data_IF_177412696479
#
_entry.id   IF_177412696479
#
_cell.length_a   1.000
_cell.length_b   1.000
_cell.length_c   1.000
_cell.angle_alpha   90.00
_cell.angle_beta   90.00
_cell.angle_gamma   90.00
#
_symmetry.space_group_name_H-M   'P 1'
#
loop_
_entity.id
_entity.type
_entity.pdbx_description
1 polymer ?
#
# COMPACT_ATOMS: atom_id res chain seq x y z
N UNK A 1 -1.66 32.35 9.32
CA UNK A 1 -0.67 33.33 9.84
C UNK A 1 0.86 33.41 8.79
N UNK A 2 1.07 34.39 8.59
CA UNK A 2 2.06 34.02 7.69
C UNK A 2 3.12 34.41 8.84
N UNK A 3 3.71 33.21 8.68
CA UNK A 3 5.58 33.19 9.41
C UNK A 3 6.59 34.29 8.87
N UNK A 4 7.08 35.20 9.54
CA UNK A 4 8.27 36.39 9.11
C UNK A 4 9.33 35.46 9.54
N UNK A 5 9.72 35.63 8.61
CA UNK A 5 11.27 35.07 8.59
C UNK A 5 12.30 35.78 9.87
N UNK A 6 13.13 34.91 11.17
CA UNK A 6 13.48 35.43 12.01
C UNK A 6 14.92 35.76 11.63
N UNK A 7 15.44 35.19 10.78
CA UNK A 7 16.58 34.96 9.97
C UNK A 7 17.24 35.61 8.43
N UNK A 8 18.53 36.49 8.78
CA UNK A 8 18.44 36.51 6.99
C UNK A 8 19.45 35.65 6.42
N UNK A 9 19.80 34.67 7.20
CA UNK A 9 20.61 33.19 6.50
C UNK A 9 19.68 32.28 6.44
N UNK A 10 18.91 32.41 5.66
CA UNK A 10 17.78 31.25 4.71
C UNK A 10 18.50 30.04 4.16
N UNK A 11 18.05 29.05 3.77
CA UNK A 11 18.83 28.35 3.12
C UNK A 11 20.15 27.58 2.87
N UNK A 12 20.27 27.61 4.63
CA UNK A 12 21.73 27.63 4.50
C UNK A 12 22.52 25.95 4.93
N UNK A 13 23.39 25.40 4.51
CA UNK A 13 23.92 24.05 4.07
C UNK A 13 24.15 23.37 5.85
N UNK A 14 23.62 22.78 6.28
CA UNK A 14 23.63 21.24 7.20
C UNK A 14 24.92 20.37 6.68
N UNK A 15 25.71 19.40 7.09
CA UNK A 15 25.98 18.13 6.69
C UNK A 15 26.01 17.15 7.80
N UNK A 16 26.01 16.36 7.45
CA UNK A 16 25.78 14.89 8.53
C UNK A 16 27.47 13.82 8.14
N UNK A 17 28.23 13.90 9.24
CA UNK A 17 29.79 12.66 8.43
C UNK A 17 28.89 11.62 8.87
N UNK A 18 28.08 10.89 9.70
CA UNK A 18 27.47 9.63 10.25
C UNK A 18 25.98 9.35 9.29
N UNK A 19 25.90 7.94 9.57
CA UNK A 19 24.92 7.55 9.09
C UNK A 19 24.06 6.62 10.76
N UNK A 20 22.94 7.18 10.39
CA UNK A 20 21.72 6.64 11.58
C UNK A 20 20.36 7.11 11.83
N UNK A 21 19.69 6.96 12.72
CA UNK A 21 18.42 7.46 12.60
C UNK A 21 18.62 9.01 13.84
N UNK A 22 19.39 8.75 14.27
CA UNK A 22 19.54 10.07 15.37
C UNK A 22 20.99 10.88 15.02
N UNK A 23 21.30 11.62 14.06
CA UNK A 23 22.87 12.06 13.78
C UNK A 23 22.53 13.56 14.28
N UNK A 24 24.00 14.24 14.60
CA UNK A 24 24.55 15.28 14.53
C UNK A 24 24.46 16.26 13.12
N UNK A 25 23.82 17.50 13.06
CA UNK A 25 24.06 18.27 11.78
C UNK A 25 25.02 19.33 12.10
N UNK A 26 26.18 19.69 11.34
CA UNK A 26 26.98 20.57 10.96
C UNK A 26 26.65 22.03 10.35
N UNK A 27 27.15 22.60 10.34
CA UNK A 27 27.43 23.95 9.13
C UNK A 27 28.26 24.78 9.57
N UNK A 28 28.97 25.52 8.56
CA UNK A 28 30.03 26.10 8.43
C UNK A 28 29.83 28.13 8.85
N UNK A 29 28.07 28.27 8.20
CA UNK A 29 27.66 29.00 9.21
C UNK A 29 26.13 28.46 9.68
N UNK A 30 26.43 28.42 11.10
CA UNK A 30 25.36 27.83 11.29
C UNK A 30 23.90 28.86 12.10
N UNK A 31 23.02 28.44 11.33
CA UNK A 31 21.83 29.74 11.72
C UNK A 31 22.07 29.92 13.33
N UNK A 32 21.43 31.52 13.87
CA UNK A 32 21.52 32.13 15.19
C UNK A 32 19.94 32.31 15.35
N UNK A 33 19.58 32.38 16.43
CA UNK A 33 18.58 32.82 17.17
C UNK A 33 18.50 33.20 18.09
N UNK A 34 17.89 34.82 18.14
CA UNK A 34 17.93 36.05 18.94
C UNK A 34 17.53 35.55 20.29
N UNK A 35 18.36 36.15 21.16
CA UNK A 35 17.55 35.91 22.73
C UNK A 35 16.90 36.68 23.55
N UNK A 36 16.11 37.07 22.82
CA UNK A 36 14.46 37.87 23.05
C UNK A 36 13.45 37.07 23.17
N UNK A 37 13.27 36.05 23.15
CA UNK A 37 12.43 35.11 24.00
C UNK A 37 10.82 34.63 22.74
N UNK A 38 11.38 35.32 21.42
CA UNK A 38 10.49 35.16 20.30
C UNK A 38 10.85 33.18 19.61
N UNK A 39 9.64 32.38 19.94
CA UNK A 39 9.53 31.07 19.67
C UNK A 39 9.66 31.19 17.86
N UNK A 40 10.61 30.19 17.77
CA UNK A 40 11.36 30.31 16.36
C UNK A 40 11.03 28.59 15.70
N UNK A 41 10.60 28.18 14.40
CA UNK A 41 10.45 26.82 14.08
C UNK A 41 11.52 26.84 13.01
N UNK A 42 11.84 25.78 13.02
CA UNK A 42 12.83 25.68 12.17
C UNK A 42 11.97 24.06 11.13
N UNK A 43 12.82 24.47 9.98
CA UNK A 43 12.32 23.65 8.49
C UNK A 43 13.78 23.13 8.16
N UNK A 44 13.74 22.25 7.70
CA UNK A 44 14.74 21.46 6.73
C UNK A 44 14.54 20.68 5.51
N UNK A 45 14.95 20.59 4.31
CA UNK A 45 14.84 19.40 3.72
C UNK A 45 16.10 19.29 3.03
N UNK A 46 16.11 17.83 2.32
CA UNK A 46 17.09 17.04 1.68
C UNK A 46 16.64 16.24 0.17
N UNK A 47 17.13 16.55 -0.78
CA UNK A 47 18.56 17.24 -0.80
C UNK A 47 18.76 18.50 -0.82
N UNK A 48 20.02 19.24 -0.45
CA UNK A 48 19.92 20.79 -0.25
C UNK A 48 20.45 21.18 -1.95
N UNK A 49 19.57 22.12 -2.05
CA UNK A 49 19.80 22.63 -3.14
C UNK A 49 20.25 24.26 -2.78
N UNK A 50 21.14 24.50 -3.74
CA UNK A 50 21.76 26.09 -3.37
C UNK A 50 20.85 27.10 -4.32
N UNK A 51 19.99 26.88 -5.41
CA UNK A 51 19.27 27.51 -6.27
C UNK A 51 18.07 27.80 -6.30
N UNK A 52 17.29 27.24 -5.03
CA UNK A 52 15.70 27.73 -4.99
C UNK A 52 15.30 29.12 -4.97
N UNK A 53 14.37 29.06 -5.25
CA UNK A 53 13.92 30.43 -5.72
C UNK A 53 12.02 30.32 -4.85
N UNK A 54 12.24 31.43 -4.10
CA UNK A 54 10.63 31.91 -3.41
C UNK A 54 10.48 30.45 -2.25
N UNK A 55 11.36 29.53 -2.05
CA UNK A 55 11.43 28.53 -0.89
C UNK A 55 10.52 27.26 -1.99
N UNK A 56 10.80 27.41 -3.04
CA UNK A 56 10.34 26.21 -4.20
C UNK A 56 11.06 25.51 -4.26
N UNK A 57 11.25 23.77 -4.06
CA UNK A 57 12.43 23.04 -4.26
C UNK A 57 11.77 22.35 -5.54
N UNK A 58 12.66 22.64 -6.88
CA UNK A 58 12.38 21.65 -7.96
C UNK A 58 12.28 20.07 -7.80
N UNK A 59 11.35 19.53 -8.04
CA UNK A 59 11.12 17.96 -7.85
C UNK A 59 11.33 17.43 -9.34
N UNK A 60 12.22 16.25 -10.03
CA UNK A 60 12.88 15.69 -10.94
C UNK A 60 13.23 14.24 -10.77
N UNK A 61 11.95 12.92 -10.99
CA UNK A 61 12.25 12.04 -10.60
C UNK A 61 12.00 11.32 -11.91
N UNK A 62 12.06 11.76 -13.02
CA UNK A 62 12.12 10.64 -14.10
C UNK A 62 13.89 10.11 -14.29
N UNK A 63 14.84 10.20 -13.93
CA UNK A 63 15.88 10.23 -14.13
C UNK A 63 16.39 9.46 -12.64
N UNK A 64 16.53 8.05 -12.54
CA UNK A 64 16.89 7.60 -11.31
C UNK A 64 18.13 6.94 -11.45
N UNK A 65 18.93 6.91 -12.77
CA UNK A 65 20.20 6.37 -12.70
C UNK A 65 21.54 6.24 -11.64
N UNK A 66 21.09 7.31 -10.84
CA UNK A 66 22.59 7.50 -10.13
C UNK A 66 21.39 6.40 -8.57
N UNK A 67 20.95 6.04 -8.74
CA UNK A 67 19.86 5.31 -7.87
C UNK A 67 18.21 5.73 -7.08
N UNK A 68 17.09 4.97 -6.49
CA UNK A 68 16.28 5.87 -6.55
C UNK A 68 16.61 6.88 -5.48
N UNK A 69 17.47 6.63 -4.32
CA UNK A 69 17.44 7.33 -3.41
C UNK A 69 18.33 8.85 -3.61
N UNK A 70 18.85 9.04 -4.39
CA UNK A 70 19.49 10.23 -5.33
C UNK A 70 18.15 11.45 -5.60
N UNK A 71 16.63 10.57 -5.95
CA UNK A 71 15.51 11.38 -6.17
C UNK A 71 14.46 11.54 -5.10
N UNK A 72 14.85 11.00 -3.99
CA UNK A 72 14.35 10.99 -2.31
C UNK A 72 14.48 12.85 -1.97
N UNK A 73 12.96 13.09 -1.16
CA UNK A 73 12.85 14.48 -1.13
C UNK A 73 12.21 13.89 0.43
N UNK A 74 13.62 14.40 1.55
CA UNK A 74 13.14 14.18 3.28
C UNK A 74 12.63 15.47 3.18
N UNK A 75 11.79 15.91 4.83
CA UNK A 75 11.42 17.40 5.24
C UNK A 75 11.53 17.32 6.61
N UNK A 76 11.91 17.72 6.89
CA UNK A 76 11.96 18.23 8.65
C UNK A 76 11.29 19.39 9.45
N UNK A 77 10.61 19.01 10.34
CA UNK A 77 10.42 20.62 11.08
C UNK A 77 10.31 20.13 12.78
N UNK A 78 10.62 20.87 13.28
CA UNK A 78 10.70 21.13 14.65
C UNK A 78 9.14 20.90 15.12
N UNK A 79 9.26 19.75 16.10
CA UNK A 79 7.71 19.18 16.90
C UNK A 79 6.86 20.59 17.53
N UNK A 80 7.77 21.44 18.25
CA UNK A 80 7.09 22.52 18.74
C UNK A 80 8.04 24.00 18.47
N UNK A 81 7.61 25.09 18.44
CA UNK A 81 8.53 25.84 17.92
C UNK A 81 9.51 26.07 19.60
N UNK A 82 11.01 26.44 18.72
CA UNK A 82 12.02 26.17 19.81
C UNK A 82 12.11 27.82 20.45
N UNK A 83 12.29 28.32 21.52
CA UNK A 83 12.63 28.89 22.66
C UNK A 83 13.88 29.18 22.97
N UNK A 84 14.91 30.34 22.55
CA UNK A 84 16.02 30.23 23.05
C UNK A 84 16.24 30.67 24.61
N UNK A 85 17.15 29.55 24.88
CA UNK A 85 17.49 29.74 26.34
C UNK A 85 18.35 29.36 26.40
N UNK A 86 19.64 30.65 26.84
CA UNK A 86 21.27 30.75 27.08
C UNK A 86 21.83 30.15 28.31
N UNK A 87 20.86 29.44 29.20
CA UNK A 87 20.89 28.56 30.39
C UNK A 87 21.08 26.94 30.06
N UNK A 88 20.14 26.57 29.11
CA UNK A 88 20.11 25.32 28.41
C UNK A 88 20.96 25.59 26.77
N UNK A 89 22.08 24.15 26.81
CA UNK A 89 22.44 23.85 26.14
C UNK A 89 21.62 22.70 25.87
N UNK A 90 20.54 23.22 24.86
CA UNK A 90 19.55 22.02 24.06
C UNK A 90 19.55 22.15 22.73
N UNK A 91 19.99 20.92 21.85
CA UNK A 91 20.15 21.21 20.64
C UNK A 91 18.65 20.83 19.94
N UNK A 92 18.79 21.68 18.95
CA UNK A 92 17.55 21.14 18.20
C UNK A 92 17.38 20.19 17.51
N UNK A 93 15.98 19.22 17.59
CA UNK A 93 15.71 17.78 17.04
C UNK A 93 14.59 18.34 15.71
N UNK A 94 15.10 17.80 15.15
CA UNK A 94 13.92 17.62 14.01
C UNK A 94 13.97 16.09 13.16
N UNK A 95 12.61 15.73 13.39
CA UNK A 95 11.73 14.67 12.56
C UNK A 95 11.55 14.87 10.97
N UNK A 96 12.44 14.38 10.59
CA UNK A 96 12.34 14.28 9.10
C UNK A 96 11.85 12.65 8.53
N UNK A 97 10.88 13.24 7.51
CA UNK A 97 9.78 11.85 6.73
C UNK A 97 10.06 12.44 5.32
N UNK A 98 9.87 11.27 4.97
CA UNK A 98 9.91 10.93 3.16
C UNK A 98 8.55 11.95 2.58
N UNK A 99 8.76 12.53 1.33
CA UNK A 99 8.08 13.15 1.04
C UNK A 99 7.17 12.72 -0.58
N UNK A 100 8.00 12.00 -0.82
CA UNK A 100 7.91 10.91 -2.10
C UNK A 100 6.96 9.77 -1.89
N UNK A 101 6.95 8.82 -2.52
CA UNK A 101 6.63 7.28 -2.46
C UNK A 101 7.63 6.59 -3.53
N UNK A 102 7.74 4.82 -2.71
CA UNK A 102 9.06 4.26 -3.40
C UNK A 102 7.55 3.17 -3.92
N UNK A 103 8.65 2.88 -4.79
CA UNK A 103 7.83 1.35 -5.64
C UNK A 103 9.02 0.36 -5.98
N UNK A 104 8.80 -0.81 -5.68
CA UNK A 104 9.55 -1.40 -5.61
C UNK A 104 8.76 -2.90 -6.10
N UNK A 105 9.22 -3.58 -7.26
CA UNK A 105 8.98 -4.23 -8.34
C UNK A 105 9.91 -5.53 -8.57
N UNK A 106 8.90 -6.72 -8.08
CA UNK A 106 9.46 -8.11 -8.14
C UNK A 106 9.02 -8.94 -8.82
N UNK A 107 9.79 -9.37 -9.89
CA UNK A 107 9.61 -10.11 -10.93
C UNK A 107 9.51 -11.28 -11.14
N UNK A 108 8.53 -12.49 -11.05
CA UNK A 108 8.24 -13.95 -10.50
C UNK A 108 7.45 -14.99 -11.22
N UNK A 109 7.88 -15.81 -11.80
CA UNK A 109 6.91 -17.05 -12.34
C UNK A 109 5.69 -17.14 -11.23
N UNK A 110 4.91 -17.94 -11.96
CA UNK A 110 3.96 -18.69 -10.71
C UNK A 110 4.31 -19.55 -9.86
N UNK A 111 5.38 -20.16 -9.81
CA UNK A 111 6.05 -20.59 -8.60
C UNK A 111 6.50 -20.25 -7.54
N UNK A 112 6.54 -18.78 -7.74
CA UNK A 112 7.56 -17.62 -6.93
C UNK A 112 9.22 -17.37 -7.71
N UNK A 113 9.36 -18.02 -8.11
CA UNK A 113 10.92 -17.80 -8.41
C UNK A 113 10.84 -17.10 -9.46
N UNK A 114 12.24 -16.00 -9.45
CA UNK A 114 12.58 -14.71 -10.13
C UNK A 114 12.90 -15.29 -11.01
N UNK A 115 11.95 -14.21 -11.94
CA UNK A 115 12.45 -14.26 -13.56
C UNK A 115 13.58 -12.98 -13.64
N UNK A 116 14.28 -12.89 -14.83
CA UNK A 116 15.04 -11.98 -15.25
C UNK A 116 14.38 -11.36 -16.57
N UNK A 117 14.17 -9.94 -16.28
CA UNK A 117 13.66 -8.80 -17.12
C UNK A 117 14.78 -7.79 -17.68
N UNK A 118 14.30 -7.31 -19.06
CA UNK A 118 15.01 -6.19 -18.90
C UNK A 118 14.48 -5.29 -19.58
N UNK A 119 14.89 -3.75 -19.53
CA UNK A 119 14.21 -2.48 -20.11
C UNK A 119 12.64 -1.99 -19.59
N UNK A 120 12.92 -2.59 -17.92
CA UNK A 120 11.82 -2.18 -17.25
C UNK A 120 11.22 -0.96 -16.99
N UNK A 121 10.45 -0.22 -17.09
CA UNK A 121 10.22 1.22 -17.42
C UNK A 121 8.23 1.28 -16.32
N UNK A 122 8.33 2.53 -15.89
CA UNK A 122 7.14 2.61 -15.28
C UNK A 122 6.87 3.98 -16.03
N UNK A 123 5.38 3.88 -17.08
CA UNK A 123 4.50 4.74 -17.56
C UNK A 123 3.43 5.50 -17.04
N UNK A 124 3.51 6.51 -17.93
CA UNK A 124 2.12 7.50 -17.78
C UNK A 124 2.15 7.95 -16.75
N UNK A 125 2.92 8.07 -15.70
CA UNK A 125 3.15 8.69 -14.40
C UNK A 125 3.37 10.10 -14.66
N UNK A 126 3.35 11.26 -13.61
CA UNK A 126 3.68 12.42 -13.69
C UNK A 126 5.09 12.45 -12.81
N UNK A 127 6.44 13.44 -13.43
CA UNK A 127 7.93 12.97 -13.11
C UNK A 127 8.19 14.35 -12.48
N UNK A 128 6.92 15.45 -12.35
CA UNK A 128 7.82 16.90 -12.28
C UNK A 128 7.11 17.84 -11.05
N UNK A 129 7.35 17.73 -9.87
CA UNK A 129 6.57 18.46 -9.08
C UNK A 129 7.38 19.85 -8.14
N UNK A 130 6.92 20.82 -7.71
CA UNK A 130 7.12 21.89 -6.75
C UNK A 130 6.70 21.64 -5.18
N UNK A 131 8.07 21.64 -4.18
CA UNK A 131 7.95 21.49 -3.49
C UNK A 131 8.44 22.47 -2.42
N UNK A 132 7.44 23.32 -1.73
CA UNK A 132 7.51 24.55 -1.04
C UNK A 132 8.05 24.53 0.23
N UNK A 133 9.27 24.53 0.74
CA UNK A 133 10.25 23.58 1.76
C UNK A 133 9.89 24.88 2.78
N UNK A 134 9.11 25.82 2.91
CA UNK A 134 8.54 27.28 3.75
C UNK A 134 7.45 26.14 4.35
N UNK A 135 6.63 25.71 3.81
CA UNK A 135 5.33 25.40 4.42
C UNK A 135 5.12 23.72 3.93
N UNK A 136 5.89 22.74 3.63
CA UNK A 136 6.38 21.08 3.53
C UNK A 136 5.26 20.91 2.42
N UNK A 137 4.70 21.55 1.29
CA UNK A 137 3.63 21.39 0.51
C UNK A 137 4.11 21.10 -0.86
N UNK A 138 3.78 20.07 -1.38
CA UNK A 138 4.33 19.49 -2.49
C UNK A 138 2.80 19.50 -3.64
N UNK A 139 3.33 20.07 -4.96
CA UNK A 139 2.26 20.51 -6.23
C UNK A 139 2.97 19.54 -7.26
N UNK A 140 2.33 18.28 -7.32
CA UNK A 140 2.56 17.98 -8.56
C UNK A 140 2.35 18.33 -10.17
N UNK A 141 2.85 18.78 -10.77
CA UNK A 141 2.66 19.06 -12.44
C UNK A 141 2.06 17.47 -13.26
N UNK A 142 1.07 17.80 -13.41
CA UNK A 142 0.31 16.44 -13.67
C UNK A 142 0.57 16.65 -15.50
N UNK A 143 0.44 17.15 -16.13
CA UNK A 143 0.86 17.30 -17.43
C UNK A 143 2.50 16.96 -17.89
N UNK A 144 3.67 16.94 -16.86
CA UNK A 144 4.86 16.38 -17.14
C UNK A 144 5.17 15.08 -16.74
N UNK A 145 4.77 14.03 -17.63
CA UNK A 145 4.73 12.77 -18.03
C UNK A 145 5.74 12.56 -18.69
N UNK A 146 6.53 11.64 -18.18
CA UNK A 146 7.22 10.80 -18.76
C UNK A 146 7.92 9.54 -18.20
N UNK A 147 8.54 8.45 -18.67
CA UNK A 147 9.11 7.23 -18.36
C UNK A 147 9.87 7.19 -17.33
N UNK A 148 9.62 6.58 -16.54
CA UNK A 148 10.74 6.32 -15.25
C UNK A 148 11.16 5.09 -15.43
N UNK A 149 12.77 5.35 -15.53
CA UNK A 149 13.76 3.63 -15.56
C UNK A 149 13.99 3.09 -13.96
N UNK A 150 13.76 2.63 -13.38
CA UNK A 150 14.04 2.28 -12.59
C UNK A 150 15.15 1.98 -11.55
N UNK A 151 15.73 1.85 -10.40
CA UNK A 151 16.94 1.58 -10.31
C UNK A 151 17.26 -0.02 -10.19
N UNK A 152 18.29 -0.76 -11.07
CA UNK A 152 18.27 -2.15 -10.25
C UNK A 152 19.04 -2.67 -9.22
N UNK A 153 18.04 -2.85 -8.10
CA UNK A 153 18.83 -3.47 -6.93
C UNK A 153 19.72 -4.37 -7.21
N UNK A 154 20.86 -4.80 -6.81
CA UNK A 154 21.87 -5.45 -7.75
C UNK A 154 22.14 -6.45 -6.60
N UNK A 155 21.69 -6.75 -5.54
CA UNK A 155 22.00 -7.58 -4.43
C UNK A 155 20.38 -8.38 -4.15
N UNK A 156 19.21 -7.90 -4.61
CA UNK A 156 17.87 -8.25 -4.94
C UNK A 156 17.56 -8.84 -5.89
N UNK A 157 17.85 -8.42 -7.66
CA UNK A 157 17.42 -8.28 -8.71
C UNK A 157 16.08 -7.05 -8.72
N UNK A 158 15.66 -6.69 -7.52
CA UNK A 158 14.47 -6.19 -7.69
C UNK A 158 14.63 -4.35 -8.48
N UNK A 159 13.34 -3.72 -8.47
CA UNK A 159 13.66 -2.92 -9.83
C UNK A 159 12.83 -1.69 -8.99
N UNK A 160 13.57 -0.60 -8.21
CA UNK A 160 13.24 0.23 -7.39
C UNK A 160 13.05 1.93 -8.27
N UNK A 161 11.56 2.66 -8.19
CA UNK A 161 11.37 3.87 -8.62
C UNK A 161 10.80 4.69 -7.08
N UNK A 162 11.60 5.78 -7.10
CA UNK A 162 10.35 7.07 -6.37
C UNK A 162 9.81 7.72 -7.38
N UNK A 163 8.59 7.43 -6.66
CA UNK A 163 7.19 8.34 -7.68
C UNK A 163 6.88 9.20 -6.63
N UNK A 164 6.11 10.36 -8.05
CA UNK A 164 5.37 11.25 -6.57
C UNK A 164 3.45 10.56 -6.32
N UNK A 165 3.89 11.36 -4.91
CA UNK A 165 2.32 11.01 -4.35
C UNK A 165 1.22 11.26 -5.38
N UNK A 166 0.74 10.60 -5.84
CA UNK A 166 -0.56 10.39 -6.82
C UNK A 166 -1.77 9.41 -6.89
N UNK A 167 -2.99 10.26 -7.59
CA UNK A 167 -4.20 8.79 -7.51
C UNK A 167 -3.82 7.53 -8.42
N UNK A 168 -4.13 6.75 -7.94
CA UNK A 168 -4.14 5.60 -9.35
C UNK A 168 -4.76 5.27 -10.62
N UNK A 169 -4.21 5.66 -11.53
CA UNK A 169 -4.81 5.99 -13.11
C UNK A 169 -4.77 4.47 -13.86
N UNK A 170 -5.34 4.43 -14.69
CA UNK A 170 -5.46 3.12 -15.80
C UNK A 170 -4.36 3.68 -16.89
N UNK A 171 -3.84 4.74 -16.69
CA UNK A 171 -2.36 4.90 -17.53
C UNK A 171 -1.31 4.66 -17.04
N UNK A 172 -1.17 4.22 -15.74
CA UNK A 172 0.04 3.76 -14.80
C UNK A 172 -0.04 2.51 -15.20
N UNK A 173 1.38 2.19 -15.45
CA UNK A 173 1.68 1.21 -16.48
C UNK A 173 3.09 0.93 -16.02
N UNK A 174 3.23 -0.56 -15.95
CA UNK A 174 4.69 -1.18 -15.97
C UNK A 174 5.31 -1.70 -17.14
N UNK A 175 5.91 -1.50 -18.25
CA UNK A 175 6.54 -2.24 -19.11
C UNK A 175 7.83 -2.54 -19.03
N UNK A 176 7.88 -4.43 -19.54
CA UNK A 176 9.65 -4.66 -19.16
C UNK A 176 9.50 -5.83 -20.65
N UNK A 177 11.03 -6.35 -21.15
CA UNK A 177 11.18 -7.77 -21.71
C UNK A 177 11.31 -8.69 -21.37
N UNK A 178 10.35 -9.63 -21.71
CA UNK A 178 10.61 -11.00 -20.93
C UNK A 178 10.63 -11.90 -21.92
N UNK A 179 12.03 -13.00 -22.54
CA UNK A 179 11.89 -14.05 -23.45
C UNK A 179 12.33 -13.16 -24.68
N UNK A 180 12.42 -11.72 -24.88
CA UNK A 180 12.23 -11.01 -26.06
C UNK A 180 11.45 -10.24 -26.43
N UNK A 181 10.31 -10.46 -25.54
CA UNK A 181 9.10 -9.79 -25.85
C UNK A 181 8.71 -8.88 -24.91
N UNK A 182 8.32 -7.62 -25.53
CA UNK A 182 7.55 -6.35 -24.37
C UNK A 182 6.32 -6.86 -23.96
N UNK A 183 6.35 -6.61 -22.65
CA UNK A 183 4.76 -7.28 -21.88
C UNK A 183 4.55 -5.78 -20.93
N UNK A 184 3.44 -5.83 -20.72
CA UNK A 184 2.55 -4.65 -19.84
C UNK A 184 2.11 -5.24 -18.77
N UNK A 185 1.58 -4.45 -17.57
CA UNK A 185 1.60 -4.56 -16.35
C UNK A 185 0.70 -2.80 -15.75
N UNK A 186 -0.89 -2.66 -15.69
CA UNK A 186 -1.11 -1.62 -15.40
C UNK A 186 -1.36 -1.99 -14.17
N UNK A 187 -1.23 -0.68 -13.36
CA UNK A 187 -1.26 -0.83 -11.69
C UNK A 187 -2.85 -1.18 -11.53
N UNK A 188 -3.67 -0.75 -12.18
CA UNK A 188 -4.97 -0.22 -11.57
C UNK A 188 -5.79 -1.84 -12.23
N UNK A 189 -5.13 -2.43 -12.36
CA UNK A 189 -5.56 -4.11 -12.32
C UNK A 189 -5.08 -5.19 -10.99
N UNK A 190 -5.01 -4.51 -9.88
CA UNK A 190 -4.64 -4.49 -9.06
C UNK A 190 -5.79 -5.27 -8.05
N UNK A 191 -5.82 -6.28 -7.73
CA UNK A 191 -6.92 -7.30 -7.16
C UNK A 191 -7.74 -6.25 -5.91
N UNK A 192 -6.89 -5.61 -5.46
CA UNK A 192 -6.89 -4.84 -4.05
C UNK A 192 -7.20 -3.60 -4.77
N UNK A 193 -8.26 -2.31 -3.51
CA UNK A 193 -7.80 -1.18 -3.55
C UNK A 193 -6.86 -0.57 -3.71
N UNK A 194 -6.20 0.01 -4.57
CA UNK A 194 -5.34 0.97 -3.88
C UNK A 194 -5.69 2.51 -4.68
N UNK A 195 -6.44 3.25 -3.81
CA UNK A 195 -6.76 4.41 -4.52
C UNK A 195 -6.13 5.51 -4.77
N UNK A 196 -4.41 5.43 -4.22
CA UNK A 196 -3.32 6.13 -4.48
C UNK A 196 -2.01 6.17 -3.80
N UNK A 197 -0.95 6.39 -4.39
CA UNK A 197 -0.02 6.76 -3.71
C UNK A 197 0.62 7.82 -2.73
N UNK A 198 0.85 6.98 -1.47
CA UNK A 198 0.81 8.05 -0.38
C UNK A 198 2.32 8.62 -0.20
N UNK A 199 2.46 9.69 -0.03
CA UNK A 199 3.65 10.43 0.93
C UNK A 199 4.08 9.81 1.40
N UNK A 200 5.24 9.72 1.62
CA UNK A 200 6.25 8.56 2.62
C UNK A 200 5.76 6.95 2.74
N UNK A 201 5.49 6.71 1.53
CA UNK A 201 4.82 5.39 1.67
C UNK A 201 5.69 4.68 0.93
N UNK A 202 5.98 3.10 0.96
CA UNK A 202 6.77 2.35 0.23
C UNK A 202 6.06 1.49 -0.31
N UNK A 203 5.83 0.72 -1.41
CA UNK A 203 4.83 -0.22 -2.13
C UNK A 203 5.80 -1.43 -2.56
N UNK A 204 5.36 -2.87 -2.17
CA UNK A 204 6.15 -3.39 -3.03
C UNK A 204 4.99 -4.34 -3.95
N UNK A 205 5.46 -4.37 -5.27
CA UNK A 205 4.59 -5.53 -5.91
C UNK A 205 5.11 -6.32 -6.72
N UNK A 206 4.23 -7.63 -6.53
CA UNK A 206 5.01 -9.37 -7.20
C UNK A 206 4.40 -8.91 -8.31
N UNK A 207 5.25 -9.17 -9.41
CA UNK A 207 4.92 -8.95 -10.37
C UNK A 207 4.42 -10.59 -11.60
N UNK A 208 3.54 -11.44 -11.06
CA UNK A 208 3.46 -12.73 -11.50
C UNK A 208 3.34 -13.12 -12.76
N UNK A 209 4.18 -13.83 -13.89
CA UNK A 209 4.26 -13.91 -15.05
C UNK A 209 4.41 -15.89 -15.71
N UNK A 210 2.77 -16.21 -16.04
CA UNK A 210 3.43 -17.61 -16.85
C UNK A 210 3.64 -17.01 -18.25
N UNK A 211 4.84 -17.20 -18.35
CA UNK A 211 5.59 -16.73 -19.80
C UNK A 211 4.86 -17.38 -21.04
N UNK A 212 3.84 -18.94 -20.66
CA UNK A 212 3.60 -19.65 -21.72
C UNK A 212 1.96 -19.81 -22.05
N UNK A 213 1.30 -18.96 -20.90
CA UNK A 213 0.03 -18.94 -21.16
C UNK A 213 -0.36 -17.36 -21.03
N UNK A 214 0.74 -16.25 -21.07
CA UNK A 214 0.85 -15.21 -21.91
C UNK A 214 -0.30 -14.50 -20.53
N UNK A 215 -0.05 -14.73 -19.41
CA UNK A 215 -0.72 -14.37 -18.03
C UNK A 215 0.48 -13.61 -17.05
N UNK A 216 -0.47 -12.12 -16.67
CA UNK A 216 0.58 -11.08 -16.04
C UNK A 216 -0.37 -10.85 -14.77
N UNK A 217 0.27 -11.23 -13.46
CA UNK A 217 -0.40 -11.18 -12.13
C UNK A 217 0.14 -9.94 -11.43
N UNK A 218 -0.27 -9.03 -11.12
CA UNK A 218 0.47 -8.01 -10.28
C UNK A 218 -0.03 -8.20 -8.87
N UNK A 219 0.52 -7.84 -8.03
CA UNK A 219 0.19 -7.93 -6.57
C UNK A 219 1.05 -6.92 -5.61
N UNK A 220 -0.01 -6.52 -4.72
CA UNK A 220 0.48 -5.43 -4.20
C UNK A 220 1.01 -6.38 -2.97
N UNK A 221 2.09 -6.91 -2.63
CA UNK A 221 2.70 -7.27 -1.31
C UNK A 221 2.73 -7.14 0.13
N UNK A 222 3.55 -5.83 -0.14
CA UNK A 222 3.72 -5.45 1.45
C UNK A 222 3.64 -3.93 0.91
N UNK A 223 3.00 -3.25 1.72
CA UNK A 223 2.94 -1.54 2.48
C UNK A 223 3.51 -0.97 3.49
N UNK A 224 4.51 -0.31 3.49
CA UNK A 224 5.12 0.37 4.22
C UNK A 224 4.82 1.82 4.36
N UNK A 225 3.99 2.03 5.66
CA UNK A 225 3.32 3.39 5.61
C UNK A 225 4.00 4.24 6.31
N UNK A 226 5.26 4.04 6.25
CA UNK A 226 6.07 4.81 7.54
C UNK A 226 6.44 6.38 6.87
N UNK A 227 5.75 6.60 8.21
CA UNK A 227 5.95 8.75 8.70
C UNK A 227 7.44 8.39 9.10
N UNK A 228 7.96 7.52 8.83
CA UNK A 228 9.75 7.44 9.37
C UNK A 228 10.53 8.20 8.89
N UNK A 229 11.42 8.91 9.45
CA UNK A 229 13.02 9.27 8.45
C UNK A 229 13.80 8.11 8.93
N UNK A 230 13.64 6.63 8.86
CA UNK A 230 14.26 5.58 8.32
C UNK A 230 14.37 5.58 6.84
N UNK A 231 15.75 5.05 6.85
CA UNK A 231 15.96 4.92 5.09
C UNK A 231 14.66 4.11 4.60
N UNK A 232 14.33 3.93 3.24
CA UNK A 232 13.70 3.43 2.37
C UNK A 232 14.15 1.85 3.00
N UNK A 233 13.50 0.48 3.41
CA UNK A 233 13.34 -0.46 3.69
C UNK A 233 14.11 -0.89 1.50
N UNK A 234 15.30 -1.52 1.61
CA UNK A 234 15.71 -1.92 0.30
C UNK A 234 14.99 -3.37 -0.29
N UNK A 235 13.63 -3.27 0.65
CA UNK A 235 12.95 -4.61 -0.03
C UNK A 235 13.74 -6.31 0.17
N UNK A 236 15.03 -6.10 1.13
CA UNK A 236 16.01 -6.78 1.10
C UNK A 236 15.20 -7.93 1.82
N UNK A 237 14.09 -7.84 2.82
CA UNK A 237 13.51 -8.21 4.33
C UNK A 237 13.79 -9.76 3.40
N UNK A 238 14.38 -10.73 3.89
CA UNK A 238 14.70 -12.13 4.22
C UNK A 238 13.33 -12.60 4.06
N UNK A 239 12.53 -13.65 3.17
CA UNK A 239 11.45 -14.29 3.75
C UNK A 239 11.16 -15.36 4.69
N UNK A 240 11.88 -14.03 5.98
CA UNK A 240 11.24 -14.50 7.41
C UNK A 240 9.91 -14.62 6.60
N UNK A 241 9.49 -15.94 7.22
CA UNK A 241 8.20 -16.69 7.07
C UNK A 241 6.97 -15.66 7.03
N UNK A 242 6.49 -15.32 6.15
CA UNK A 242 5.67 -14.68 6.10
C UNK A 242 4.39 -14.21 7.43
N UNK A 243 5.58 -13.20 8.25
CA UNK A 243 4.60 -11.91 9.13
C UNK A 243 4.20 -11.05 8.51
N UNK A 244 3.54 -11.48 7.72
CA UNK A 244 2.78 -10.47 6.95
C UNK A 244 2.54 -9.54 8.04
N UNK A 245 2.83 -8.22 8.14
CA UNK A 245 2.50 -7.41 9.18
C UNK A 245 0.97 -7.80 9.90
N UNK A 246 1.25 -8.70 10.40
CA UNK A 246 -0.20 -8.57 11.53
C UNK A 246 -0.20 -7.52 12.08
N UNK A 247 -1.55 -6.75 11.67
CA UNK A 247 -2.04 -5.47 12.29
C UNK A 247 -2.24 -5.82 13.58
N UNK A 248 -1.88 -5.59 14.66
CA UNK A 248 -1.52 -6.28 16.09
C UNK A 248 -2.76 -6.40 16.27
N UNK A 249 -3.51 -7.16 16.52
CA UNK A 249 -4.60 -7.63 17.07
C UNK A 249 -5.32 -9.17 16.48
N UNK A 250 -5.31 -9.54 15.37
CA UNK A 250 -6.02 -10.34 14.90
C UNK A 250 -5.28 -11.70 14.52
N UNK A 251 -5.72 -12.80 14.38
CA UNK A 251 -5.87 -14.39 14.78
C UNK A 251 -6.68 -15.16 13.78
N UNK A 252 -5.87 -15.77 12.66
CA UNK A 252 -6.84 -16.61 11.25
C UNK A 252 -6.86 -17.80 11.61
N UNK A 253 -8.38 -18.59 11.09
CA UNK A 253 -8.27 -19.74 11.10
C UNK A 253 -9.34 -20.16 9.87
N UNK A 254 -8.83 -21.07 9.63
CA UNK A 254 -7.51 -21.70 9.49
C UNK A 254 -6.13 -20.90 9.00
N UNK A 255 -5.24 -21.14 10.24
CA UNK A 255 -3.28 -20.35 10.33
C UNK A 255 -3.49 -20.06 8.86
N UNK A 256 -2.60 -19.34 8.32
CA UNK A 256 -1.94 -19.14 6.93
C UNK A 256 -1.13 -20.16 6.47
N UNK A 257 -1.22 -20.47 5.32
CA UNK A 257 -0.34 -21.68 4.94
C UNK A 257 -0.63 -23.13 5.77
N UNK A 258 -1.94 -22.97 6.48
CA UNK A 258 -2.46 -24.13 6.94
C UNK A 258 -2.95 -25.46 5.82
N UNK A 259 -2.40 -26.51 6.15
CA UNK A 259 -2.50 -27.95 5.29
C UNK A 259 -3.72 -28.75 5.31
N UNK A 260 -3.60 -28.69 6.68
CA UNK A 260 -5.13 -29.58 7.56
C UNK A 260 -6.56 -28.99 7.53
N UNK A 261 -6.89 -27.78 6.83
CA UNK A 261 -8.40 -27.51 6.61
C UNK A 261 -8.88 -28.00 5.65
N UNK A 262 -10.22 -28.48 5.99
CA UNK A 262 -11.18 -29.20 5.41
C UNK A 262 -12.13 -28.32 4.65
N UNK A 263 -12.37 -28.64 3.20
CA UNK A 263 -13.25 -27.62 2.15
C UNK A 263 -13.87 -26.80 2.21
N UNK A 264 -14.65 -27.75 3.57
CA UNK A 264 -16.47 -26.95 3.94
C UNK A 264 -16.03 -25.96 5.63
N UNK A 265 -14.62 -26.03 5.65
CA UNK A 265 -13.82 -24.95 6.89
C UNK A 265 -14.09 -23.42 6.94
N UNK A 266 -15.34 -23.34 7.79
CA UNK A 266 -15.53 -22.12 8.23
C UNK A 266 -14.38 -20.83 8.55
N UNK A 267 -14.07 -20.08 7.80
CA UNK A 267 -12.52 -18.78 7.54
C UNK A 267 -13.04 -18.38 9.10
N UNK A 268 -12.23 -18.03 9.86
CA UNK A 268 -12.57 -17.14 10.77
C UNK A 268 -11.18 -15.87 11.23
N UNK A 269 -11.55 -14.67 11.40
CA UNK A 269 -10.44 -13.64 11.77
C UNK A 269 -11.08 -13.49 13.37
N UNK A 270 -10.25 -13.59 14.46
CA UNK A 270 -10.62 -13.28 15.42
C UNK A 270 -9.75 -12.40 15.73
N UNK A 271 -10.31 -10.62 16.51
CA UNK A 271 -9.65 -10.11 17.07
C UNK A 271 -9.66 -9.84 18.71
N UNK A 272 -8.50 -9.23 19.50
CA UNK A 272 -8.37 -9.32 20.35
C UNK A 272 -8.86 -7.97 20.58
N UNK A 273 -8.81 -7.17 20.37
CA UNK A 273 -8.72 -5.51 20.39
C UNK A 273 -10.98 -5.08 20.84
N UNK A 274 -11.24 -4.38 19.58
CA UNK A 274 -12.64 -4.08 19.77
C UNK A 274 -13.68 -4.83 19.12
N UNK A 275 -14.65 -5.43 18.88
CA UNK A 275 -15.44 -6.72 18.36
C UNK A 275 -15.78 -6.05 16.56
N UNK A 276 -15.63 -6.32 15.74
CA UNK A 276 -15.50 -5.62 14.10
C UNK A 276 -16.78 -5.40 13.70
N UNK A 277 -17.22 -4.53 13.11
CA UNK A 277 -18.37 -4.45 12.27
C UNK A 277 -18.13 -4.35 10.71
N UNK A 278 -19.24 -5.27 10.30
CA UNK A 278 -19.12 -5.73 8.83
C UNK A 278 -19.77 -4.54 8.05
N UNK A 279 -19.18 -4.28 7.12
CA UNK A 279 -19.23 -3.22 6.25
C UNK A 279 -20.70 -3.69 5.32
N UNK A 280 -21.19 -2.59 4.68
CA UNK A 280 -22.54 -2.83 3.83
C UNK A 280 -22.27 -2.53 2.42
N UNK A 281 -20.62 -3.14 2.04
CA UNK A 281 -19.96 -2.83 0.45
C UNK A 281 -19.02 -3.86 0.32
N UNK A 282 -18.62 -3.81 -0.94
CA UNK A 282 -17.10 -4.86 -1.07
C UNK A 282 -17.60 -6.13 -1.17
N UNK A 283 -16.43 -6.95 -1.08
CA UNK A 283 -16.54 -7.95 -1.67
C UNK A 283 -15.53 -9.36 -0.95
N UNK A 284 -15.63 -10.08 -0.30
CA UNK A 284 -14.66 -11.54 -0.33
C UNK A 284 -14.96 -12.28 -1.10
N UNK A 285 -13.59 -12.30 -1.68
CA UNK A 285 -13.23 -13.57 -2.73
C UNK A 285 -12.18 -14.78 -2.73
N UNK A 286 -12.41 -15.82 -2.95
CA UNK A 286 -11.59 -16.79 -2.89
C UNK A 286 -11.31 -17.44 -4.21
N UNK A 287 -9.89 -17.29 -4.48
CA UNK A 287 -9.07 -17.66 -5.39
C UNK A 287 -8.46 -19.50 -5.27
N UNK A 288 -8.40 -19.70 -6.05
CA UNK A 288 -7.52 -20.98 -6.46
C UNK A 288 -5.90 -20.83 -6.73
N UNK A 289 -4.92 -20.91 -5.88
CA UNK A 289 -3.56 -20.73 -6.04
C UNK A 289 -2.81 -21.39 -6.96
N UNK A 290 -3.12 -22.28 -7.39
CA UNK A 290 -2.87 -23.02 -8.75
C UNK A 290 -2.60 -22.46 -9.89
N UNK A 291 -3.87 -21.53 -9.93
CA UNK A 291 -4.41 -21.04 -11.50
C UNK A 291 -4.78 -19.25 -11.05
N UNK A 292 -5.08 -18.97 -10.02
CA UNK A 292 -5.23 -17.69 -9.37
C UNK A 292 -6.98 -17.57 -10.07
N UNK A 293 -7.32 -18.80 -10.21
CA UNK A 293 -8.95 -18.58 -10.72
C UNK A 293 -10.06 -18.42 -9.64
N UNK A 294 -10.55 -17.40 -9.23
CA UNK A 294 -11.46 -16.99 -8.51
C UNK A 294 -12.85 -18.36 -8.56
N UNK A 295 -13.07 -18.89 -7.40
CA UNK A 295 -13.88 -19.99 -7.21
C UNK A 295 -15.11 -19.48 -6.25
N UNK A 296 -14.89 -18.89 -5.49
CA UNK A 296 -16.17 -18.19 -4.74
C UNK A 296 -16.00 -16.78 -4.61
N UNK A 297 -16.90 -15.71 -4.68
CA UNK A 297 -17.26 -14.55 -4.25
C UNK A 297 -18.65 -14.39 -3.31
N UNK A 298 -18.43 -13.67 -1.97
CA UNK A 298 -18.96 -13.34 -1.38
C UNK A 298 -19.49 -11.59 -1.50
N UNK A 299 -20.56 -11.23 -1.95
CA UNK A 299 -21.00 -9.49 -2.28
C UNK A 299 -21.46 -9.15 -0.76
N UNK A 300 -21.02 -8.35 -0.14
CA UNK A 300 -21.31 -7.46 1.34
C UNK A 300 -22.48 -7.00 1.13
N UNK A 301 -22.95 -5.99 -0.10
CA UNK A 301 -24.15 -5.51 -0.32
C UNK A 301 -25.25 -6.24 -0.63
N UNK A 302 -25.39 -7.44 -0.98
CA UNK A 302 -26.28 -8.24 -1.32
C UNK A 302 -26.66 -9.17 0.37
N UNK A 303 -25.58 -9.72 1.09
CA UNK A 303 -25.80 -10.16 2.43
C UNK A 303 -27.22 -10.29 2.95
N UNK A 304 -27.75 -8.99 2.44
CA UNK A 304 -29.26 -8.57 2.61
C UNK A 304 -30.02 -9.17 1.57
N UNK A 305 -29.96 -9.54 0.62
CA UNK A 305 -30.85 -9.69 0.01
C UNK A 305 -31.96 -10.83 0.04
N UNK A 306 -32.86 -10.81 -0.20
CA UNK A 306 -34.42 -11.38 0.28
C UNK A 306 -34.43 -12.04 -1.20
N UNK A 307 -33.60 -13.40 -1.52
CA UNK A 307 -33.74 -14.00 -2.65
C UNK A 307 -35.42 -14.42 -2.93
N UNK A 308 -35.91 -14.29 -4.34
CA UNK A 308 -36.94 -15.15 -3.98
C UNK A 308 -37.17 -16.25 -4.08
N UNK A 309 -37.45 -17.30 -3.31
CA UNK A 309 -37.59 -18.77 -3.19
C UNK A 309 -38.50 -19.33 -4.12
N UNK A 310 -38.23 -20.24 -4.76
CA UNK A 310 -39.30 -21.18 -5.57
C UNK A 310 -39.38 -22.26 -4.94
N UNK A 311 -40.48 -22.40 -4.04
CA UNK A 311 -40.95 -23.16 -2.88
C UNK A 311 -41.58 -24.27 -4.28
N UNK A 312 -41.10 -25.14 -4.27
CA UNK A 312 -41.60 -26.53 -4.89
C UNK A 312 -42.56 -26.61 -3.35
N UNK A 313 -43.91 -26.96 -3.28
CA UNK A 313 -44.60 -27.09 -2.19
C UNK A 313 -44.50 -28.58 -2.23
N UNK A 314 -44.24 -29.18 -0.97
CA UNK A 314 -43.94 -30.61 -0.07
C UNK A 314 -45.17 -31.88 -0.72
N UNK A 315 -46.07 -31.04 -1.93
CA UNK A 315 -47.08 -32.21 -2.22
C UNK A 315 -46.41 -32.56 -3.40
N UNK A 316 -45.35 -31.97 -4.04
CA UNK A 316 -44.94 -33.04 -5.06
C UNK A 316 -44.06 -34.19 -4.74
N UNK A 317 -43.66 -34.63 -3.41
CA UNK A 317 -43.40 -35.68 -2.73
C UNK A 317 -44.08 -37.00 -2.33
N UNK A 318 -45.91 -36.57 -2.39
CA UNK A 318 -46.40 -37.50 -2.27
C UNK A 318 -47.08 -37.72 -3.82
N UNK A 319 -47.06 -37.50 -4.88
CA UNK A 319 -47.65 -37.66 -6.03
C UNK A 319 -48.85 -36.91 -6.87
N UNK A 320 -49.15 -36.06 -6.31
CA UNK A 320 -50.26 -34.98 -6.02
C UNK A 320 -50.06 -34.03 -7.15
N UNK A 321 -50.42 -33.86 -8.42
CA UNK A 321 -50.22 -33.11 -9.77
C UNK A 321 -50.03 -31.77 -9.02
N UNK A 322 -48.90 -31.01 -9.02
CA UNK A 322 -48.56 -29.70 -9.02
C UNK A 322 -49.66 -28.77 -9.65
N UNK A 323 -50.72 -28.07 -8.40
CA UNK A 323 -51.00 -26.68 -9.39
C UNK A 323 -49.53 -25.69 -9.04
N UNK A 324 -48.85 -25.43 -10.36
CA UNK A 324 -47.85 -24.40 -9.66
C UNK A 324 -48.45 -23.12 -9.28
N UNK A 325 -48.27 -22.88 -7.96
CA UNK A 325 -48.35 -21.60 -7.30
C UNK A 325 -47.13 -20.81 -7.16
N UNK A 326 -47.26 -20.28 -8.12
CA UNK A 326 -45.35 -19.56 -7.82
C UNK A 326 -46.08 -18.45 -6.30
N UNK A 327 -45.70 -19.02 -5.16
CA UNK A 327 -45.99 -17.83 -4.31
C UNK A 327 -44.65 -17.65 -3.68
N UNK A 328 -44.59 -16.04 -4.36
CA UNK A 328 -43.50 -15.17 -3.99
C UNK A 328 -43.90 -15.00 -2.29
N UNK A 329 -42.61 -15.69 -1.80
CA UNK A 329 -42.84 -15.59 -0.38
C UNK A 329 -41.27 -15.24 -0.49
N UNK A 330 -40.86 -14.12 -0.19
CA UNK A 330 -39.78 -13.02 0.48
C UNK A 330 -39.99 -14.09 1.63
N UNK A 331 -38.68 -14.94 1.96
CA UNK A 331 -38.01 -15.55 2.68
C UNK A 331 -37.26 -15.30 2.71
N UNK A 332 -36.80 -14.15 3.82
CA UNK A 332 -35.24 -14.19 4.43
C UNK A 332 -34.49 -15.39 4.64
N UNK A 333 -33.88 -16.01 3.94
CA UNK A 333 -32.88 -16.93 4.06
C UNK A 333 -31.92 -16.62 4.86
N UNK A 334 -32.01 -16.94 6.18
CA UNK A 334 -30.79 -16.96 7.09
C UNK A 334 -29.54 -17.78 6.97
N UNK A 335 -29.10 -17.72 5.26
CA UNK A 335 -27.67 -17.84 5.32
C UNK A 335 -26.65 -16.64 5.34
N UNK A 336 -26.21 -16.17 6.46
CA UNK A 336 -25.26 -15.09 6.20
C UNK A 336 -23.97 -16.01 6.24
N UNK A 337 -23.57 -15.61 4.98
CA UNK A 337 -22.06 -16.29 4.47
C UNK A 337 -21.07 -15.45 5.18
N UNK A 338 -21.36 -14.38 5.85
CA UNK A 338 -20.59 -13.68 6.39
C UNK A 338 -21.07 -13.09 7.94
N UNK A 339 -20.59 -13.31 8.90
CA UNK A 339 -21.41 -13.05 10.23
C UNK A 339 -19.84 -12.61 11.58
N UNK A 340 -20.78 -12.10 12.43
CA UNK A 340 -19.86 -11.50 13.50
C UNK A 340 -20.15 -12.52 15.01
N UNK A 341 -19.44 -13.24 15.46
CA UNK A 341 -19.56 -13.71 16.42
C UNK A 341 -18.67 -13.35 17.51
N UNK A 342 -19.15 -12.72 18.38
CA UNK A 342 -18.60 -12.00 19.34
C UNK A 342 -17.19 -11.01 19.09
N UNK A 343 -16.12 -11.83 18.80
CA UNK A 343 -14.43 -10.94 18.56
C UNK A 343 -14.59 -11.38 17.26
N UNK A 344 -15.29 -12.36 16.78
CA UNK A 344 -14.86 -13.02 15.61
C UNK A 344 -15.65 -12.83 13.95
N UNK A 345 -14.94 -12.73 13.43
CA UNK A 345 -15.86 -12.63 12.00
C UNK A 345 -15.33 -13.85 11.41
N UNK A 346 -16.82 -14.75 11.11
CA UNK A 346 -17.07 -15.82 10.65
C UNK A 346 -17.50 -15.91 9.19
N UNK A 347 -16.41 -16.50 8.37
CA UNK A 347 -16.64 -16.59 6.51
C UNK A 347 -17.12 -18.00 6.23
N UNK A 348 -17.95 -18.11 5.34
CA UNK A 348 -19.20 -19.14 5.09
C UNK A 348 -18.89 -19.64 4.15
N UNK A 349 -17.53 -20.03 3.19
CA UNK A 349 -17.82 -20.40 1.57
C UNK A 349 -18.70 -20.94 1.71
N UNK A 350 -19.70 -20.70 -0.19
CA UNK A 350 -20.40 -21.55 -0.60
C UNK A 350 -20.10 -22.81 -0.87
N UNK A 351 -21.24 -23.73 -0.66
CA UNK A 351 -20.56 -24.88 -0.53
C UNK A 351 -20.75 -25.69 -1.89
N UNK A 352 -19.49 -26.53 -1.75
CA UNK A 352 -18.77 -27.44 -3.29
C UNK A 352 -18.10 -26.23 -3.68
N UNK A 353 -17.74 -25.27 -3.58
CA UNK A 353 -16.86 -24.80 -4.34
C UNK A 353 -14.93 -24.46 -4.02
N UNK A 354 -15.23 -24.98 -2.73
CA UNK A 354 -13.77 -25.55 -2.77
C UNK A 354 -13.33 -26.89 -2.58
N UNK A 355 -12.81 -27.51 -3.25
CA UNK A 355 -11.98 -28.76 -3.27
C UNK A 355 -10.81 -29.36 -2.44
N UNK A 356 -10.80 -30.69 -2.12
CA UNK A 356 -9.94 -31.37 -1.47
C UNK A 356 -9.06 -31.26 -2.18
N UNK A 357 -7.53 -31.15 -1.33
CA UNK A 357 -5.86 -31.04 -1.20
C UNK A 357 -5.48 -29.75 -2.73
N UNK A 358 -6.21 -28.67 -2.20
CA UNK A 358 -6.56 -27.43 -3.35
C UNK A 358 -6.17 -26.28 -2.38
N UNK A 359 -4.98 -25.42 -2.46
CA UNK A 359 -4.43 -24.19 -1.92
C UNK A 359 -5.70 -23.13 -2.69
N UNK A 360 -5.81 -22.41 -1.90
CA UNK A 360 -6.60 -21.40 -1.84
C UNK A 360 -6.05 -19.87 -1.04
N UNK A 361 -6.62 -18.83 -1.22
CA UNK A 361 -6.27 -17.16 -0.88
C UNK A 361 -7.32 -16.69 -0.70
N UNK A 362 -7.55 -16.26 0.05
CA UNK A 362 -8.47 -14.90 -0.02
C UNK A 362 -8.40 -13.39 -0.14
N UNK A 363 -8.98 -12.48 -0.43
CA UNK A 363 -8.74 -11.44 -0.50
C UNK A 363 -10.67 -10.57 0.09
N UNK A 364 -10.06 -9.89 0.88
CA UNK A 364 -11.02 -9.24 1.49
C UNK A 364 -10.86 -7.79 1.34
N UNK A 365 -12.16 -6.72 0.38
CA UNK A 365 -12.07 -5.40 0.13
C UNK A 365 -12.03 -5.08 1.65
N UNK A 366 -11.87 -3.66 1.48
CA UNK A 366 -11.52 -2.56 2.79
C UNK A 366 -13.14 -2.19 3.48
N UNK A 367 -13.88 -2.37 2.34
CA UNK A 367 -15.06 -1.82 2.65
C UNK A 367 -16.36 -3.33 2.85
N UNK A 368 -15.75 -4.52 3.36
CA UNK A 368 -16.21 -5.28 3.50
C UNK A 368 -15.99 -5.54 5.08
N UNK A 369 -15.15 -5.10 5.80
CA UNK A 369 -14.69 -5.19 7.24
C UNK A 369 -14.39 -3.79 7.42
N UNK A 370 -15.17 -3.31 8.52
CA UNK A 370 -15.21 -1.85 9.25
C UNK A 370 -13.93 -1.75 10.22
N UNK A 371 -13.07 -2.20 10.17
CA UNK A 371 -11.62 -2.35 11.63
C UNK A 371 -10.58 -1.42 11.06
N UNK A 372 -10.37 -0.48 11.60
CA UNK A 372 -9.45 0.53 11.87
C UNK A 372 -8.02 -0.21 11.22
N UNK A 373 -7.66 -1.43 12.10
CA UNK A 373 -6.19 -1.59 12.26
C UNK A 373 -6.15 -3.22 11.08
N UNK A 374 -7.68 -3.43 10.43
CA UNK A 374 -7.32 -4.70 9.12
C UNK A 374 -6.93 -4.50 7.89
N UNK A 375 -6.60 -3.83 7.80
CA UNK A 375 -5.64 -3.49 6.17
C UNK A 375 -4.88 -2.70 6.33
#
# INVERSE_FOLDING_TARGET
>A
ETSELVSEAVNTPYVCTEAGQSVAFTSEMPLTVQDDGTPVKFVAYYPYNADIQDFNYPVAIADQSNGSTACDLLYGTTSEPYVYDKESDTDIALKFTHRLSKVILKFMDMEKRPLTVSDVKIQGMPVSASFNVQTGVLTTDEAAVADIAPYVNTATDYREAIILPTALSNAYKVSFVLDGRTREWVFADLDISLPKFNSGSQYTFGIYIDPTADIIVGRLEDVDAGNSSAPWDDGSKEEGTADGHKPAGYNLFPANEATDAFADTELKISFEGVAPELGESGYIRIYRKSDHKMVDEINMGERRTERPEVVTSWVDIIGVTPKAATVNRKRAVGYHAVRVEDKTIVIKPHSQRLQPDTEYYIIVDKTAINQEDFL
#
